data_IF_668611632995
#
_entry.id   IF_668611632995
#
_cell.length_a   1.000
_cell.length_b   1.000
_cell.length_c   1.000
_cell.angle_alpha   90.00
_cell.angle_beta   90.00
_cell.angle_gamma   90.00
#
_symmetry.space_group_name_H-M   'P 1'
#
loop_
_entity.id
_entity.type
_entity.pdbx_description
1 polymer ?
#
# COMPACT_ATOMS: atom_id res chain seq x y z
N UNK A 1 1.93 24.35 -12.05
CA UNK A 1 2.25 23.54 -11.44
C UNK A 1 1.16 22.64 -10.72
N UNK A 2 1.41 21.41 -11.03
CA UNK A 2 0.48 20.63 -10.05
C UNK A 2 0.98 19.70 -9.34
N UNK A 3 0.83 19.69 -7.95
CA UNK A 3 1.53 19.07 -6.58
C UNK A 3 -0.04 17.81 -6.02
N UNK A 4 0.80 16.94 -5.98
CA UNK A 4 -0.25 15.96 -5.37
C UNK A 4 1.06 15.49 -4.04
N UNK A 5 0.20 15.05 -3.05
CA UNK A 5 0.63 14.35 -1.49
C UNK A 5 0.45 13.09 -1.16
N UNK A 6 1.06 12.17 -0.20
CA UNK A 6 0.31 11.56 0.38
C UNK A 6 1.02 11.11 1.61
N UNK A 7 0.65 9.97 2.13
CA UNK A 7 1.45 9.39 3.49
C UNK A 7 1.00 7.75 3.36
N UNK A 8 1.23 6.88 4.60
CA UNK A 8 0.37 6.27 4.87
C UNK A 8 0.48 4.96 4.14
N UNK A 9 1.39 4.58 3.50
CA UNK A 9 0.46 3.43 2.68
C UNK A 9 0.71 2.03 3.15
N UNK A 10 -0.17 1.59 3.22
CA UNK A 10 -0.19 -0.25 3.61
C UNK A 10 -0.51 -0.18 4.79
N UNK A 11 -1.04 1.15 6.31
CA UNK A 11 -0.86 1.14 7.39
C UNK A 11 -1.82 0.40 8.19
N UNK A 12 -1.77 -0.05 9.40
CA UNK A 12 -2.90 -0.94 9.82
C UNK A 12 -3.34 -2.13 9.38
N UNK A 13 -2.68 -2.90 8.62
CA UNK A 13 -3.22 -4.04 8.08
C UNK A 13 -4.17 -3.96 6.91
N UNK A 14 -4.14 -2.70 6.20
CA UNK A 14 -4.45 -2.83 5.07
C UNK A 14 -3.97 -2.70 3.85
N UNK A 15 -3.67 -3.52 3.49
CA UNK A 15 -3.12 -3.51 2.01
C UNK A 15 -3.17 -3.80 1.02
N UNK A 16 -2.71 -4.68 -0.26
CA UNK A 16 -3.46 -4.31 -1.89
C UNK A 16 -4.82 -5.21 -1.70
N UNK A 17 -6.33 -4.80 -1.96
CA UNK A 17 -7.23 -5.46 -2.18
C UNK A 17 -7.54 -5.79 -3.43
N UNK A 18 -7.26 -6.81 -4.46
CA UNK A 18 -7.64 -6.84 -5.37
C UNK A 18 -9.08 -6.86 -6.34
N UNK A 19 -9.62 -6.86 -5.05
CA UNK A 19 -11.08 -6.76 -5.29
C UNK A 19 -12.14 -5.88 -5.70
N UNK A 20 -11.32 -4.91 -5.00
CA UNK A 20 -11.66 -3.22 -5.63
C UNK A 20 -10.50 -2.78 -6.17
N UNK A 21 -10.11 -3.30 -7.33
CA UNK A 21 -8.67 -2.60 -8.17
C UNK A 21 -7.57 -1.96 -7.40
N UNK A 22 -7.14 -2.51 -6.11
CA UNK A 22 -6.19 -2.51 -5.46
C UNK A 22 -6.06 -0.89 -4.91
N UNK A 23 -4.75 -0.07 -4.76
CA UNK A 23 -4.65 1.02 -4.18
C UNK A 23 -4.99 2.23 -4.84
N UNK A 24 -6.43 1.77 -5.41
CA UNK A 24 -7.12 3.24 -6.44
C UNK A 24 -6.53 4.69 -6.35
N UNK A 25 -6.22 4.72 -4.81
CA UNK A 25 -5.61 6.33 -4.76
C UNK A 25 -4.61 7.16 -5.47
N UNK A 26 -3.47 5.71 -5.86
CA UNK A 26 -2.25 6.50 -7.08
C UNK A 26 -2.84 6.31 -8.09
N UNK A 27 -3.98 5.64 -8.67
CA UNK A 27 -4.77 5.96 -10.01
C UNK A 27 -5.40 7.32 -9.99
N UNK A 28 -6.11 7.45 -8.70
CA UNK A 28 -6.61 8.91 -8.78
C UNK A 28 -5.81 10.25 -8.20
N UNK A 29 -5.08 10.08 -8.20
CA UNK A 29 -3.81 11.12 -7.87
C UNK A 29 -2.71 10.80 -9.54
N UNK A 30 -2.56 10.23 -10.09
CA UNK A 30 -1.98 9.65 -11.67
C UNK A 30 -2.61 10.48 -12.72
N UNK A 31 -4.15 10.46 -12.82
CA UNK A 31 -5.35 11.47 -13.11
C UNK A 31 -5.16 12.80 -13.06
N UNK A 32 -4.52 13.33 -12.22
CA UNK A 32 -4.29 14.80 -12.08
C UNK A 32 -3.47 15.15 -13.15
N UNK A 33 -2.53 14.23 -13.57
CA UNK A 33 -1.11 14.61 -14.46
C UNK A 33 -0.54 15.44 -13.24
N UNK A 34 -0.05 15.14 -12.34
CA UNK A 34 0.86 15.95 -11.05
C UNK A 34 2.42 16.11 -12.16
N UNK A 35 2.95 17.35 -11.64
CA UNK A 35 4.23 17.80 -12.28
C UNK A 35 5.00 16.99 -11.16
N UNK A 36 4.98 16.84 -10.27
CA UNK A 36 5.47 15.95 -9.15
C UNK A 36 4.80 15.27 -7.77
N UNK A 37 5.19 14.33 -7.31
CA UNK A 37 4.56 14.35 -6.08
C UNK A 37 5.70 13.80 -4.93
N UNK A 38 5.05 14.29 -3.68
CA UNK A 38 5.63 14.26 -2.24
C UNK A 38 5.19 13.22 -1.45
N UNK A 39 6.26 12.27 -1.02
CA UNK A 39 5.47 11.00 -0.50
C UNK A 39 6.16 11.33 1.44
N UNK A 40 4.66 11.62 1.98
CA UNK A 40 5.33 12.44 3.59
C UNK A 40 5.57 11.79 4.32
N UNK A 41 5.98 10.37 3.89
CA UNK A 41 6.94 9.47 4.94
C UNK A 41 6.05 8.16 4.89
N UNK A 42 6.05 7.16 6.15
CA UNK A 42 4.76 6.05 6.07
C UNK A 42 5.08 5.31 4.44
N UNK A 43 6.14 5.19 3.52
CA UNK A 43 5.96 4.61 2.51
C UNK A 43 5.74 2.73 3.05
N UNK A 44 6.30 2.89 3.99
CA UNK A 44 6.01 1.03 4.59
C UNK A 44 5.62 1.17 5.76
N UNK A 45 4.92 0.31 6.50
CA UNK A 45 4.43 -0.10 7.51
C UNK A 45 5.65 -0.89 7.69
N UNK A 46 5.87 -1.84 8.66
CA UNK A 46 7.05 -2.81 8.99
C UNK A 46 6.74 -2.90 10.40
N UNK A 47 6.19 -2.50 11.08
CA UNK A 47 5.87 -2.94 12.29
C UNK A 47 4.52 -3.52 13.00
N UNK A 48 3.88 -4.09 11.82
CA UNK A 48 2.82 -5.09 11.94
C UNK A 48 2.76 -5.71 10.77
N UNK A 49 1.72 -7.08 11.22
CA UNK A 49 1.13 -8.13 9.62
C UNK A 49 0.40 -7.24 9.47
N UNK A 50 0.04 -7.85 7.69
CA UNK A 50 -1.22 -7.40 6.68
C UNK A 50 -1.90 -9.14 6.80
N UNK A 51 -3.16 -8.85 7.67
CA UNK A 51 -3.50 -10.32 7.64
C UNK A 51 -4.42 -10.65 6.45
N UNK A 52 -4.52 -11.57 5.83
CA UNK A 52 -5.46 -12.22 4.34
C UNK A 52 -6.92 -11.48 4.55
N UNK A 53 -6.82 -11.29 5.44
CA UNK A 53 -8.80 -10.29 5.61
C UNK A 53 -8.80 -9.89 6.87
N UNK A 54 -10.26 -8.79 6.79
CA UNK A 54 -10.09 -8.27 7.88
C UNK A 54 -11.48 -7.80 8.12
N UNK A 55 -12.56 -7.76 9.02
CA UNK A 55 -13.89 -7.22 8.75
C UNK A 55 -13.63 -5.81 9.11
N UNK A 56 -14.55 -5.19 7.93
CA UNK A 56 -14.56 -3.66 7.79
C UNK A 56 -15.96 -3.42 8.55
N UNK A 57 -16.72 -2.16 8.42
CA UNK A 57 -17.97 -1.35 8.86
C UNK A 57 -19.04 -2.43 7.78
N UNK A 58 -20.02 -2.53 8.63
CA UNK A 58 -21.21 -3.58 7.96
C UNK A 58 -20.93 -4.92 7.85
N UNK A 59 -20.15 -5.24 8.24
CA UNK A 59 -19.64 -7.05 8.12
C UNK A 59 -18.85 -7.40 7.00
N UNK A 60 -18.64 -6.10 6.01
CA UNK A 60 -17.95 -6.36 4.60
C UNK A 60 -16.36 -7.28 5.33
N UNK A 61 -15.79 -7.85 4.01
CA UNK A 61 -14.53 -8.10 4.58
C UNK A 61 -13.70 -7.31 3.45
N UNK A 62 -12.52 -7.34 4.10
CA UNK A 62 -11.26 -6.56 3.06
C UNK A 62 -10.33 -8.16 3.08
N UNK A 63 -9.87 -8.14 1.74
CA UNK A 63 -9.01 -9.10 1.65
C UNK A 63 -7.73 -8.64 1.23
N UNK A 64 -6.68 -9.09 1.46
CA UNK A 64 -5.92 -8.41 1.12
C UNK A 64 -4.63 -9.41 0.55
N UNK A 65 -4.22 -8.95 -0.66
CA UNK A 65 -3.10 -9.93 -1.02
C UNK A 65 -1.92 -10.01 -0.11
N UNK A 66 -1.31 -11.17 0.04
CA UNK A 66 -0.19 -11.76 1.24
C UNK A 66 0.55 -11.79 0.88
N UNK A 67 2.15 -11.27 1.38
CA UNK A 67 3.45 -11.76 1.20
C UNK A 67 4.13 -12.17 2.76
N UNK A 68 5.24 -13.52 2.44
CA UNK A 68 6.05 -13.29 3.67
C UNK A 68 6.49 -12.37 4.41
N UNK A 69 6.65 -11.00 3.68
CA UNK A 69 7.30 -9.96 4.25
C UNK A 69 6.67 -9.07 4.82
N UNK A 70 5.18 -9.27 5.18
CA UNK A 70 4.21 -8.72 5.22
C UNK A 70 2.92 -9.68 6.22
N UNK A 71 3.89 -10.61 6.93
CA UNK A 71 3.09 -12.04 7.69
C UNK A 71 3.84 -11.59 9.36
N UNK A 72 4.98 -10.71 9.52
CA UNK A 72 5.33 -10.26 10.90
C UNK A 72 5.80 -8.72 10.97
N UNK A 73 6.30 -8.66 12.23
CA UNK A 73 7.19 -7.58 11.97
C UNK A 73 8.94 -7.55 11.39
N UNK A 74 8.99 -7.16 10.52
CA UNK A 74 10.09 -6.61 10.28
C UNK A 74 11.49 -6.68 11.20
N UNK A 75 12.59 -7.46 10.96
CA UNK A 75 13.97 -7.37 11.95
C UNK A 75 14.92 -7.97 11.09
N UNK A 76 14.97 -7.51 9.80
CA UNK A 76 15.85 -8.33 9.02
C UNK A 76 16.01 -7.34 7.48
N UNK A 77 16.95 -7.24 7.18
CA UNK A 77 17.05 -6.21 6.11
C UNK A 77 15.84 -6.85 4.26
N UNK A 78 15.54 -7.91 4.38
CA UNK A 78 15.26 -8.88 3.89
C UNK A 78 14.01 -8.63 3.77
N UNK A 79 13.01 -8.40 5.30
CA UNK A 79 11.80 -8.05 5.50
C UNK A 79 11.55 -6.59 5.09
N UNK A 80 12.67 -5.92 5.57
CA UNK A 80 12.29 -4.19 5.49
C UNK A 80 12.33 -3.93 3.90
N UNK A 81 13.11 -4.69 2.58
CA UNK A 81 13.24 -4.61 1.57
C UNK A 81 12.28 -5.08 0.73
N UNK A 82 11.19 -6.65 1.32
CA UNK A 82 10.10 -7.43 1.53
C UNK A 82 8.61 -6.21 1.60
N UNK A 83 8.82 -5.46 2.53
CA UNK A 83 7.62 -4.61 2.69
C UNK A 83 7.84 -3.32 1.87
N UNK A 84 8.86 -2.84 0.68
CA UNK A 84 8.80 -1.70 -0.06
C UNK A 84 8.63 -2.79 -1.13
N UNK A 85 8.86 -3.74 -1.59
CA UNK A 85 8.35 -4.34 -2.60
C UNK A 85 7.13 -4.98 -2.56
N UNK A 86 6.15 -5.24 -1.72
CA UNK A 86 4.74 -5.25 -1.73
C UNK A 86 4.16 -4.28 -2.21
N UNK A 87 4.41 -3.01 -1.83
CA UNK A 87 3.45 -1.94 -2.62
C UNK A 87 3.68 -2.15 -4.33
N UNK A 88 4.79 -1.95 -4.52
CA UNK A 88 5.40 -2.32 -5.89
C UNK A 88 4.64 -3.14 -6.50
N UNK A 89 4.07 -4.24 -6.07
CA UNK A 89 3.60 -5.40 -6.71
C UNK A 89 2.09 -4.87 -7.30
N UNK A 90 1.45 -3.90 -7.10
CA UNK A 90 0.31 -2.84 -6.92
C UNK A 90 0.41 -2.24 -7.98
N UNK A 91 -0.44 -2.81 -9.15
CA UNK A 91 -0.59 -2.06 -10.52
C UNK A 91 -0.79 -0.53 -10.82
N UNK A 92 -1.16 0.34 -9.84
CA UNK A 92 -1.59 1.52 -10.04
C UNK A 92 -0.31 2.32 -8.99
N UNK A 93 0.03 1.63 -7.88
CA UNK A 93 1.55 2.40 -7.99
C UNK A 93 2.65 2.32 -8.65
N UNK A 94 2.74 0.97 -9.52
CA UNK A 94 3.54 1.21 -10.54
C UNK A 94 3.06 1.79 -11.50
N UNK A 95 1.79 2.45 -11.87
CA UNK A 95 1.86 3.24 -13.11
C UNK A 95 1.74 4.34 -12.69
N UNK A 96 1.84 5.12 -11.68
CA UNK A 96 2.07 6.08 -10.56
C UNK A 96 3.27 6.39 -10.54
N UNK A 97 4.83 5.77 -10.57
CA UNK A 97 5.91 6.09 -10.97
C UNK A 97 6.44 6.18 -12.52
#
# INVERSE_FOLDING_TARGET
>A
IRFVWSGDTVGQGFGINPDIGGMRIYDAMRRRLPDFFLHSGDTIYADGPVPAQQVVENGRVWRNLTTEAKSHVAVTVDDFRGNYRYNLMDENVRRFN
#
